data_IF_818546577430
#
_entry.id   IF_818546577430
#
_cell.length_a   1.000
_cell.length_b   1.000
_cell.length_c   1.000
_cell.angle_alpha   90.00
_cell.angle_beta   90.00
_cell.angle_gamma   90.00
#
_symmetry.space_group_name_H-M   'P 1'
#
loop_
_entity.id
_entity.type
_entity.pdbx_description
1 polymer ?
#
# COMPACT_ATOMS: atom_id res chain seq x y z
N UNK A 1 -0.98 -1.73 -19.09
CA UNK A 1 -1.03 -1.31 -17.92
C UNK A 1 -2.18 -0.27 -17.17
N UNK A 2 -3.03 -1.26 -16.90
CA UNK A 2 -4.57 -0.57 -16.89
C UNK A 2 -5.04 -0.33 -15.45
N UNK A 3 -4.49 -1.53 -14.84
CA UNK A 3 -4.60 -1.42 -13.17
C UNK A 3 -4.10 -0.54 -12.29
N UNK A 4 -4.73 0.11 -11.22
CA UNK A 4 -4.24 0.54 -9.89
C UNK A 4 -4.38 0.26 -9.05
N UNK A 5 -3.54 -0.03 -8.11
CA UNK A 5 -3.61 -1.02 -6.93
C UNK A 5 -3.88 -0.33 -5.90
N UNK A 6 -4.78 -0.11 -4.99
CA UNK A 6 -4.98 0.51 -3.69
C UNK A 6 -4.42 -1.34 -2.30
N UNK A 7 -3.54 -1.19 -1.79
CA UNK A 7 -3.10 -1.29 -0.59
C UNK A 7 -3.71 -1.06 0.57
N UNK A 8 -4.65 -1.91 1.20
CA UNK A 8 -5.53 -1.07 2.66
C UNK A 8 -4.58 -2.12 3.75
N UNK A 9 -3.55 -0.83 4.48
CA UNK A 9 -2.99 -1.34 5.77
C UNK A 9 -3.53 -1.19 6.71
N UNK A 10 -4.98 -0.18 6.96
CA UNK A 10 -4.68 1.38 8.23
C UNK A 10 -5.72 0.41 9.44
N UNK A 11 -6.06 -0.82 8.87
CA UNK A 11 -6.95 -1.68 10.29
C UNK A 11 -6.42 -2.23 11.01
N UNK A 12 -6.87 -2.15 12.59
CA UNK A 12 -6.23 -2.31 13.75
C UNK A 12 -6.17 -4.62 13.58
N UNK A 13 -6.67 -4.75 12.96
CA UNK A 13 -6.30 -6.56 12.98
C UNK A 13 -4.72 -6.74 12.43
N UNK A 14 -4.70 -5.61 11.82
CA UNK A 14 -3.07 -6.44 11.36
C UNK A 14 -2.14 -6.05 12.20
N UNK A 15 -2.41 -5.96 13.81
CA UNK A 15 -1.22 -5.31 14.52
C UNK A 15 -1.20 -6.86 15.16
N UNK A 16 0.19 -7.06 15.52
CA UNK A 16 0.82 -8.07 16.56
C UNK A 16 1.55 -7.57 17.84
N UNK A 17 1.32 -7.59 19.03
CA UNK A 17 1.85 -7.17 20.30
C UNK A 17 1.98 -5.60 19.92
N UNK A 18 1.24 -4.74 19.29
CA UNK A 18 1.25 -3.34 19.04
C UNK A 18 2.19 -3.19 17.77
N UNK A 19 2.62 -3.92 17.28
CA UNK A 19 3.57 -3.83 15.68
C UNK A 19 2.51 -3.91 14.69
N UNK A 20 2.56 -2.88 13.59
CA UNK A 20 1.75 -3.63 12.60
C UNK A 20 2.47 -4.59 11.79
N UNK A 21 1.83 -5.52 11.47
CA UNK A 21 1.92 -6.71 10.60
C UNK A 21 3.05 -6.65 9.49
N UNK A 22 2.83 -5.28 9.01
CA UNK A 22 3.50 -5.14 7.74
C UNK A 22 4.66 -4.41 7.73
N UNK A 23 4.90 -4.44 8.94
CA UNK A 23 6.03 -3.42 8.99
C UNK A 23 7.69 -4.53 9.55
N UNK A 24 6.59 -5.94 9.81
CA UNK A 24 7.62 -7.06 10.27
C UNK A 24 8.60 -7.38 8.92
N UNK A 25 9.66 -8.10 9.36
CA UNK A 25 10.52 -8.44 8.34
C UNK A 25 10.35 -9.47 7.75
N UNK A 26 10.81 -10.17 7.02
CA UNK A 26 10.31 -10.77 5.77
C UNK A 26 11.47 -11.43 5.17
N UNK A 27 12.83 -11.79 5.38
CA UNK A 27 14.24 -12.27 5.01
C UNK A 27 14.49 -10.35 4.49
N UNK A 28 15.22 -10.02 3.86
CA UNK A 28 15.77 -8.77 3.91
C UNK A 28 15.11 -7.51 3.74
N UNK A 29 13.60 -7.83 3.47
CA UNK A 29 12.68 -7.09 3.49
C UNK A 29 11.99 -6.89 4.25
N UNK A 30 10.67 -5.66 4.39
CA UNK A 30 10.16 -5.72 5.18
C UNK A 30 8.65 -6.57 4.51
N UNK A 31 7.31 -7.06 5.59
CA UNK A 31 6.21 -7.66 4.52
C UNK A 31 5.69 -6.66 3.85
N UNK A 32 5.64 -4.98 3.95
CA UNK A 32 4.93 -4.32 2.99
C UNK A 32 5.82 -4.22 1.68
N UNK A 33 6.96 -4.10 1.86
CA UNK A 33 8.03 -4.20 0.90
C UNK A 33 8.09 -5.40 -0.30
N UNK A 34 7.77 -6.66 0.31
CA UNK A 34 7.83 -8.20 -0.63
C UNK A 34 6.29 -7.52 -0.91
N UNK A 35 5.21 -7.09 -0.56
CA UNK A 35 4.06 -7.07 -1.18
C UNK A 35 3.82 -5.85 -2.41
N UNK A 36 4.74 -5.14 -1.51
CA UNK A 36 4.88 -4.10 -3.08
C UNK A 36 5.72 -4.43 -4.44
N UNK A 37 6.53 -5.40 -4.18
CA UNK A 37 7.62 -5.70 -4.83
C UNK A 37 6.53 -6.38 -5.98
N UNK A 38 5.83 -7.12 -5.94
CA UNK A 38 5.36 -8.34 -6.08
C UNK A 38 4.29 -7.31 -7.32
N UNK A 39 3.72 -6.48 -7.22
CA UNK A 39 2.33 -5.42 -8.18
C UNK A 39 3.65 -4.61 -8.66
N UNK A 40 4.73 -4.25 -8.38
CA UNK A 40 5.64 -3.93 -9.00
C UNK A 40 6.55 -4.26 -10.22
N UNK A 41 6.50 -5.75 -10.06
CA UNK A 41 6.89 -6.53 -11.22
C UNK A 41 5.72 -6.93 -11.91
N UNK A 42 4.33 -6.61 -11.67
CA UNK A 42 3.20 -7.20 -12.44
C UNK A 42 2.81 -6.12 -13.48
N UNK A 43 3.26 -6.10 -14.94
CA UNK A 43 2.90 -5.59 -16.09
C UNK A 43 1.48 -4.64 -16.10
N UNK A 44 0.32 -5.70 -15.44
CA UNK A 44 -0.88 -5.07 -15.75
C UNK A 44 -1.36 -3.68 -14.57
N UNK A 45 -0.17 -3.30 -13.84
CA UNK A 45 -0.30 -2.28 -12.49
C UNK A 45 0.14 -1.29 -12.84
N UNK A 46 -0.41 -0.40 -13.17
CA UNK A 46 0.63 1.26 -13.75
C UNK A 46 0.89 1.86 -12.05
N UNK A 47 0.27 1.53 -11.43
CA UNK A 47 0.65 2.38 -10.07
C UNK A 47 -0.27 1.91 -8.90
N UNK A 48 0.62 2.07 -7.74
CA UNK A 48 0.45 1.59 -6.17
C UNK A 48 -0.31 2.69 -5.77
N UNK A 49 -1.16 2.43 -4.85
CA UNK A 49 -1.60 3.70 -3.88
C UNK A 49 -1.59 2.66 -2.32
N UNK A 50 -1.14 3.26 -1.04
CA UNK A 50 -1.51 2.70 -0.32
C UNK A 50 -1.95 3.55 0.76
N UNK A 51 -2.96 2.70 1.89
CA UNK A 51 -3.74 3.57 2.73
C UNK A 51 -3.29 2.95 4.02
N UNK A 52 -2.50 3.51 4.53
CA UNK A 52 -1.78 3.22 6.04
C UNK A 52 -2.34 4.04 7.06
N UNK A 53 -1.68 3.90 8.60
CA UNK A 53 -2.15 4.60 10.13
C UNK A 53 -1.27 5.48 9.27
N UNK A 54 -0.72 6.94 9.96
CA UNK A 54 -0.37 7.91 9.52
C UNK A 54 0.92 7.68 10.46
N UNK A 55 1.28 7.13 11.29
CA UNK A 55 2.42 6.76 11.78
C UNK A 55 3.29 5.65 11.07
N UNK A 56 2.53 4.58 10.34
CA UNK A 56 3.42 3.72 9.53
C UNK A 56 3.59 4.50 8.47
N UNK A 57 3.55 5.83 7.61
CA UNK A 57 3.77 6.00 6.65
C UNK A 57 5.00 6.31 6.41
N UNK A 58 6.11 6.62 7.07
CA UNK A 58 7.75 7.12 6.83
C UNK A 58 8.29 5.66 7.03
N UNK A 59 7.84 4.90 7.24
CA UNK A 59 8.81 3.44 7.50
C UNK A 59 7.96 2.87 6.14
N UNK A 60 6.94 3.09 5.93
CA UNK A 60 6.05 2.39 4.39
C UNK A 60 7.35 3.10 3.33
N UNK A 61 7.14 4.38 3.31
CA UNK A 61 7.83 5.35 1.70
C UNK A 61 9.49 4.94 2.39
N UNK A 62 10.32 4.57 3.33
CA UNK A 62 11.20 4.27 3.45
C UNK A 62 11.21 2.56 2.66
N UNK A 63 10.66 2.06 2.95
CA UNK A 63 10.98 0.48 2.12
C UNK A 63 10.82 0.61 0.95
N UNK A 64 9.88 1.27 0.53
CA UNK A 64 9.37 1.45 -1.07
C UNK A 64 11.06 2.16 -1.88
N UNK A 65 11.24 3.14 -1.01
CA UNK A 65 12.65 3.31 -1.31
C UNK A 65 13.81 2.47 -1.57
N UNK A 66 13.83 1.78 -0.25
CA UNK A 66 15.17 0.53 -0.49
C UNK A 66 14.72 -0.56 -1.37
N UNK A 67 13.19 -0.78 -1.89
CA UNK A 67 13.40 -1.82 -2.64
C UNK A 67 13.04 -1.75 -4.23
N UNK A 68 13.23 0.08 -4.41
CA UNK A 68 13.19 0.76 -5.26
C UNK A 68 12.09 0.64 -6.33
N UNK A 69 10.63 0.83 -5.20
CA UNK A 69 9.35 1.01 -6.03
C UNK A 69 9.55 1.85 -6.75
N UNK A 70 9.03 2.00 -8.10
CA UNK A 70 8.76 3.52 -8.54
C UNK A 70 7.05 3.70 -9.55
N UNK A 71 6.32 2.51 -8.51
CA UNK A 71 4.65 2.43 -8.98
C UNK A 71 4.42 3.70 -7.82
N UNK A 72 4.62 3.38 -6.33
CA UNK A 72 3.99 3.65 -5.69
C UNK A 72 3.78 5.64 -5.55
N UNK A 73 2.68 5.94 -5.98
CA UNK A 73 2.20 7.51 -6.07
C UNK A 73 2.02 8.12 -4.93
N UNK A 74 1.12 7.35 -3.64
CA UNK A 74 1.10 8.23 -2.57
C UNK A 74 0.48 7.12 -1.56
N UNK A 75 1.10 7.77 -0.56
CA UNK A 75 0.36 7.13 0.70
C UNK A 75 -0.88 7.61 1.53
N UNK A 76 -1.19 7.74 1.78
CA UNK A 76 -2.72 8.26 2.41
C UNK A 76 -3.29 7.17 3.86
N UNK A 77 -3.65 8.25 4.45
CA UNK A 77 -4.51 7.84 5.67
C UNK A 77 -5.60 7.50 5.62
N UNK A 78 -5.97 6.10 6.48
CA UNK A 78 -6.97 5.40 6.18
C UNK A 78 -8.19 6.18 7.19
N UNK A 79 -9.64 6.19 7.01
CA UNK A 79 -10.85 6.54 7.31
C UNK A 79 -11.16 5.80 8.70
N UNK A 80 -12.42 6.19 9.23
CA UNK A 80 -13.04 4.87 10.86
C UNK A 80 -13.33 3.33 9.93
N UNK A 81 -13.57 2.76 9.22
CA UNK A 81 -14.48 1.90 8.53
C UNK A 81 -13.35 1.36 7.55
N UNK A 82 -13.58 0.15 7.22
CA UNK A 82 -12.66 0.00 5.73
C UNK A 82 -13.03 0.41 4.81
N UNK A 83 -14.28 0.61 4.69
CA UNK A 83 -14.78 1.26 3.53
C UNK A 83 -14.14 2.56 3.00
N UNK A 84 -14.25 3.49 4.14
CA UNK A 84 -13.68 4.73 3.90
C UNK A 84 -12.43 4.69 4.10
N UNK A 85 -11.30 3.79 4.44
CA UNK A 85 -10.09 3.55 3.70
C UNK A 85 -9.98 3.74 2.23
N UNK A 86 -10.91 2.27 1.80
CA UNK A 86 -10.93 1.85 0.46
C UNK A 86 -11.33 3.45 -0.39
N UNK A 87 -11.75 4.02 0.22
CA UNK A 87 -12.64 5.43 -0.82
C UNK A 87 -11.38 6.23 -0.59
N UNK A 88 -10.53 6.56 0.35
CA UNK A 88 -9.37 7.52 0.59
C UNK A 88 -8.12 7.13 -0.59
N UNK A 89 -8.00 5.79 -0.45
CA UNK A 89 -6.73 5.44 -1.28
C UNK A 89 -7.73 5.53 -2.72
N UNK A 90 -9.19 4.94 -2.82
CA UNK A 90 -8.88 5.59 -4.87
C UNK A 90 -9.30 7.15 -5.24
N UNK A 91 -9.16 8.24 -4.26
CA UNK A 91 -9.15 9.45 -4.57
C UNK A 91 -8.10 8.98 -5.06
N UNK A 92 -6.82 8.84 -4.48
CA UNK A 92 -5.85 8.92 -5.13
C UNK A 92 -4.71 8.45 -6.78
N UNK A 93 -5.50 7.89 -7.19
CA UNK A 93 -5.75 7.07 -7.93
C UNK A 93 -5.97 8.08 -9.60
N UNK A 94 -4.80 8.29 -10.04
CA UNK A 94 -4.83 8.75 -11.82
C UNK A 94 -5.84 8.92 -12.33
N UNK A 95 -6.23 9.87 -12.97
CA UNK A 95 -6.92 9.76 -14.17
C UNK A 95 -6.96 8.77 -14.98
N UNK A 96 -7.87 8.27 -16.15
CA UNK A 96 -8.06 6.86 -17.21
C UNK A 96 -7.51 5.88 -16.66
N UNK A 97 -7.82 5.65 -15.19
CA UNK A 97 -7.55 3.89 -14.45
C UNK A 97 -8.40 3.38 -15.21
N UNK A 98 -8.54 2.36 -15.83
CA UNK A 98 -9.46 0.91 -16.32
C UNK A 98 -9.79 -0.04 -15.23
N UNK A 99 -9.05 -0.34 -14.25
CA UNK A 99 -9.24 -0.97 -12.97
C UNK A 99 -8.76 -0.75 -12.08
N UNK A 100 -9.73 -0.96 -10.57
CA UNK A 100 -8.64 -0.79 -9.56
C UNK A 100 -8.97 -1.94 -8.75
N UNK A 101 -8.23 -2.39 -8.21
CA UNK A 101 -7.74 -3.56 -7.44
C UNK A 101 -7.13 -3.26 -6.11
N UNK A 102 -8.15 -3.73 -4.99
CA UNK A 102 -8.02 -3.27 -3.80
C UNK A 102 -7.48 -4.56 -3.33
N UNK A 103 -6.13 -4.86 -1.96
CA UNK A 103 -5.45 -5.42 -1.37
C UNK A 103 -5.37 -5.14 -0.38
N UNK A 104 -5.44 -6.40 0.22
CA UNK A 104 -5.72 -6.01 2.15
C UNK A 104 -4.11 -6.29 2.71
#
# INVERSE_FOLDING_TARGET
MDTSVVIVCAGNSTRMGGVNKILLPLGDRLVIGVTMLAFEKCESVKEIVIVAREADIPAIKAEADAAGISKLIACTTGGATRQESVINGIKQISRGTKLVAVHD
#
